data_IF_168320703483
#
_entry.id   IF_168320703483
#
_cell.length_a   1.000
_cell.length_b   1.000
_cell.length_c   1.000
_cell.angle_alpha   90.00
_cell.angle_beta   90.00
_cell.angle_gamma   90.00
#
_symmetry.space_group_name_H-M   'P 1'
#
loop_
_entity.id
_entity.type
_entity.pdbx_description
1 polymer ?
#
# COMPACT_ATOMS: atom_id res chain seq x y z
N UNK A 1 29.56 12.82 34.03
CA UNK A 1 27.97 12.39 34.81
C UNK A 1 26.41 12.80 33.89
N UNK A 2 26.00 11.90 33.37
CA UNK A 2 24.56 12.43 32.30
C UNK A 2 23.22 12.94 33.68
N UNK A 3 23.63 14.13 33.48
CA UNK A 3 22.20 15.08 33.85
C UNK A 3 20.78 13.92 34.05
N UNK A 4 20.68 13.34 35.12
CA UNK A 4 19.78 13.31 35.20
C UNK A 4 17.74 14.33 35.66
N UNK A 5 16.95 14.32 34.21
CA UNK A 5 16.59 15.44 33.75
C UNK A 5 15.51 15.50 35.42
N UNK A 6 16.01 17.19 35.66
CA UNK A 6 15.32 17.56 36.89
C UNK A 6 13.40 17.05 37.45
N UNK A 7 12.99 16.91 36.18
CA UNK A 7 11.79 16.24 36.30
C UNK A 7 11.88 15.11 37.16
N UNK A 8 12.47 13.77 36.55
CA UNK A 8 12.96 12.41 37.45
C UNK A 8 13.18 12.73 38.38
N UNK A 9 13.92 13.56 38.96
CA UNK A 9 14.13 14.19 40.48
C UNK A 9 12.61 14.37 41.59
N UNK A 10 12.14 15.53 40.54
CA UNK A 10 10.98 15.97 41.32
C UNK A 10 9.60 14.45 41.51
N UNK A 11 10.07 13.73 40.55
CA UNK A 11 8.86 12.87 40.87
C UNK A 11 9.65 11.88 41.75
N UNK A 12 11.10 11.50 41.92
CA UNK A 12 11.60 10.58 43.41
C UNK A 12 11.37 11.50 44.30
N UNK A 13 11.26 12.48 44.64
CA UNK A 13 11.21 13.37 45.83
C UNK A 13 9.68 13.47 46.23
N UNK A 14 8.66 13.89 45.18
CA UNK A 14 7.60 13.45 45.16
C UNK A 14 7.08 12.45 45.94
N UNK A 15 7.25 11.43 45.32
CA UNK A 15 6.91 9.46 45.88
C UNK A 15 7.72 9.42 47.07
N UNK A 16 9.07 9.83 47.66
CA UNK A 16 9.36 9.52 48.76
C UNK A 16 8.49 9.81 50.32
N UNK A 17 7.80 11.18 49.57
CA UNK A 17 7.15 11.66 50.86
C UNK A 17 6.11 11.02 51.30
N UNK A 18 5.29 10.42 50.98
CA UNK A 18 4.47 9.33 52.03
C UNK A 18 4.70 8.45 52.20
N UNK A 19 5.63 7.94 51.18
CA UNK A 19 6.15 6.37 51.63
C UNK A 19 7.42 6.91 53.43
N UNK A 20 7.94 8.16 53.09
CA UNK A 20 8.53 8.13 54.97
C UNK A 20 7.52 8.50 55.96
N UNK A 21 6.16 8.82 55.69
CA UNK A 21 5.52 9.11 57.09
C UNK A 21 4.07 7.84 57.19
N UNK A 22 4.32 6.72 56.13
CA UNK A 22 3.42 5.59 56.07
C UNK A 22 3.99 4.25 56.98
N UNK A 23 3.76 3.89 57.60
CA UNK A 23 3.95 2.50 58.53
C UNK A 23 4.33 1.32 57.82
N UNK A 24 5.56 0.71 57.88
CA UNK A 24 5.86 -0.38 57.18
C UNK A 24 4.58 -1.34 56.02
N UNK A 25 3.75 -1.10 56.46
CA UNK A 25 2.47 -2.02 55.95
C UNK A 25 2.03 -0.80 54.32
N UNK A 26 2.28 0.04 54.28
CA UNK A 26 1.74 0.75 53.47
C UNK A 26 2.69 0.77 52.46
N UNK A 27 4.04 1.00 52.88
CA UNK A 27 5.49 1.12 52.24
C UNK A 27 5.47 -0.14 50.98
N UNK A 28 5.13 -1.65 51.51
CA UNK A 28 5.14 -2.54 51.51
C UNK A 28 3.78 -2.37 49.91
N UNK A 29 3.23 -2.41 50.50
CA UNK A 29 2.27 -2.26 49.02
C UNK A 29 2.03 -1.00 48.45
N UNK A 30 2.70 -0.33 47.96
CA UNK A 30 3.49 0.77 47.32
C UNK A 30 4.17 -0.06 46.32
N UNK A 31 5.28 -0.87 47.08
CA UNK A 31 6.34 -1.66 46.49
C UNK A 31 5.72 -2.43 45.80
N UNK A 32 4.65 -3.51 46.02
CA UNK A 32 4.05 -4.18 45.25
C UNK A 32 2.75 -4.11 44.23
N UNK A 33 2.41 -2.42 44.55
CA UNK A 33 1.97 -2.18 43.64
C UNK A 33 2.72 -1.39 42.14
N UNK A 34 3.46 -1.11 42.42
CA UNK A 34 4.70 -0.88 41.17
C UNK A 34 5.47 -2.11 40.48
N UNK A 35 5.96 -2.79 41.39
CA UNK A 35 5.93 -4.05 40.74
C UNK A 35 4.93 -4.78 39.73
N UNK A 36 3.47 -4.95 40.08
CA UNK A 36 2.71 -5.30 39.49
C UNK A 36 2.29 -4.52 38.38
N UNK A 37 2.45 -2.91 38.02
CA UNK A 37 2.58 -2.68 37.28
C UNK A 37 3.81 -2.57 36.23
N UNK A 38 4.86 -2.23 36.49
CA UNK A 38 5.71 -3.04 35.77
C UNK A 38 5.50 -4.57 34.61
N UNK A 39 5.26 -5.29 36.20
CA UNK A 39 4.62 -6.80 34.85
C UNK A 39 4.12 -6.49 33.64
N UNK A 40 3.01 -5.71 34.67
CA UNK A 40 1.53 -5.63 33.60
C UNK A 40 2.06 -5.18 32.13
N UNK A 41 3.02 -3.83 32.10
CA UNK A 41 3.90 -3.09 31.00
C UNK A 41 4.65 -4.10 30.39
N UNK A 42 5.55 -4.84 30.91
CA UNK A 42 6.22 -6.08 30.24
C UNK A 42 5.75 -6.94 29.46
N UNK A 43 4.81 -7.68 30.51
CA UNK A 43 3.52 -8.33 29.75
C UNK A 43 3.03 -8.09 28.35
N UNK A 44 2.26 -6.80 28.30
CA UNK A 44 1.77 -6.09 27.72
C UNK A 44 3.07 -5.55 26.11
N UNK A 45 4.63 -5.36 26.77
CA UNK A 45 5.05 -4.90 25.24
C UNK A 45 5.77 -6.58 24.76
N UNK A 46 5.74 -7.69 25.54
CA UNK A 46 5.78 -8.91 25.26
C UNK A 46 4.98 -9.27 23.86
N UNK A 47 3.36 -9.17 24.86
CA UNK A 47 2.06 -9.68 23.82
C UNK A 47 2.40 -8.65 22.55
N UNK A 48 2.71 -7.45 22.67
CA UNK A 48 2.64 -6.62 21.06
C UNK A 48 3.56 -7.04 20.25
N UNK A 49 4.57 -7.30 21.04
CA UNK A 49 6.20 -7.52 19.91
C UNK A 49 5.76 -9.21 19.20
N UNK A 50 4.98 -10.66 20.43
CA UNK A 50 4.68 -11.87 19.65
C UNK A 50 3.77 -11.48 18.48
N UNK A 51 2.50 -10.52 18.45
CA UNK A 51 1.47 -10.23 17.78
C UNK A 51 1.62 -9.34 16.65
N UNK A 52 2.60 -8.69 16.67
CA UNK A 52 3.55 -8.01 15.33
C UNK A 52 4.43 -8.94 14.66
N UNK A 53 5.04 -9.85 15.38
CA UNK A 53 6.21 -11.12 14.54
C UNK A 53 4.91 -11.87 13.89
N UNK A 54 3.86 -12.27 14.59
CA UNK A 54 2.69 -13.01 13.80
C UNK A 54 2.38 -12.30 12.39
N UNK A 55 1.61 -11.28 12.78
CA UNK A 55 1.33 -9.97 11.73
C UNK A 55 2.18 -10.40 10.27
N UNK A 56 3.50 -9.94 11.22
CA UNK A 56 4.88 -9.76 9.89
C UNK A 56 5.02 -11.12 9.35
N UNK A 57 4.67 -12.67 9.64
CA UNK A 57 4.73 -13.48 8.80
C UNK A 57 3.97 -13.62 8.11
N UNK A 58 2.68 -13.31 8.34
CA UNK A 58 0.66 -13.16 7.92
C UNK A 58 1.54 -12.47 6.54
N UNK A 59 1.92 -11.33 6.58
CA UNK A 59 2.07 -10.12 5.60
C UNK A 59 2.97 -10.76 4.37
N UNK A 60 4.39 -11.05 4.77
CA UNK A 60 5.41 -12.44 4.23
C UNK A 60 4.81 -12.89 3.28
N UNK A 61 3.85 -13.81 3.82
CA UNK A 61 3.34 -15.11 2.89
C UNK A 61 2.24 -14.02 2.15
N UNK A 62 1.51 -13.16 2.54
CA UNK A 62 0.92 -12.47 1.50
C UNK A 62 1.53 -12.09 0.46
N UNK A 63 2.65 -11.10 0.48
CA UNK A 63 3.57 -10.24 -0.86
C UNK A 63 4.36 -11.69 -1.48
N UNK A 64 4.81 -12.89 -0.69
CA UNK A 64 4.82 -14.12 -1.53
C UNK A 64 3.94 -14.44 -2.30
N UNK A 65 2.83 -15.04 -2.03
CA UNK A 65 2.06 -15.11 -2.68
C UNK A 65 1.34 -14.32 -3.82
N UNK A 66 1.62 -12.65 -3.68
CA UNK A 66 0.96 -12.22 -4.58
C UNK A 66 2.49 -12.05 -5.86
N UNK A 67 3.54 -12.21 -5.23
CA UNK A 67 4.47 -11.82 -6.19
C UNK A 67 4.99 -13.20 -7.27
N UNK A 68 4.29 -13.93 -6.69
CA UNK A 68 4.40 -15.68 -7.43
C UNK A 68 3.62 -15.81 -8.34
N UNK A 69 2.32 -14.94 -8.28
CA UNK A 69 1.51 -14.59 -9.60
C UNK A 69 2.35 -13.85 -10.87
N UNK A 70 3.65 -14.26 -11.58
CA UNK A 70 3.98 -13.99 -12.43
C UNK A 70 3.10 -13.89 -13.86
N UNK A 71 2.83 -12.79 -14.67
CA UNK A 71 1.67 -12.52 -15.93
C UNK A 71 3.38 -12.01 -16.80
N UNK A 72 3.32 -12.75 -17.93
CA UNK A 72 4.18 -12.59 -19.07
C UNK A 72 3.99 -11.24 -19.61
N UNK A 73 4.00 -9.92 -19.35
CA UNK A 73 3.45 -9.18 -20.73
C UNK A 73 4.23 -8.64 -21.21
N UNK A 74 5.33 -8.76 -21.44
CA UNK A 74 6.84 -8.40 -21.95
C UNK A 74 6.87 -8.97 -24.01
N UNK A 75 6.05 -10.31 -23.73
CA UNK A 75 5.81 -10.69 -25.25
C UNK A 75 4.73 -9.70 -25.91
N UNK A 76 3.66 -9.41 -25.01
CA UNK A 76 2.69 -8.48 -25.51
C UNK A 76 2.63 -6.53 -26.05
N UNK A 77 3.91 -6.36 -25.53
CA UNK A 77 4.49 -5.34 -25.38
C UNK A 77 5.62 -4.64 -26.51
N UNK A 78 6.15 -5.71 -27.14
CA UNK A 78 7.19 -5.82 -27.61
C UNK A 78 7.60 -4.61 -28.77
N UNK A 79 6.33 -4.02 -29.24
CA UNK A 79 6.31 -3.12 -30.49
C UNK A 79 5.58 -1.69 -30.10
N UNK A 80 5.51 -1.56 -28.93
CA UNK A 80 5.07 -0.37 -28.28
C UNK A 80 6.03 0.79 -27.95
N UNK A 81 6.44 2.13 -28.09
CA UNK A 81 7.25 3.15 -27.53
C UNK A 81 6.58 3.43 -26.49
N UNK A 82 7.32 2.90 -25.23
CA UNK A 82 6.83 2.53 -23.60
C UNK A 82 6.97 4.15 -23.35
N UNK A 83 8.36 4.14 -23.29
CA UNK A 83 8.69 5.67 -22.81
C UNK A 83 7.91 6.85 -23.03
N UNK A 84 7.12 6.90 -24.32
CA UNK A 84 6.40 7.88 -24.70
C UNK A 84 4.85 7.57 -24.08
N UNK A 85 4.29 6.76 -24.03
CA UNK A 85 3.56 6.71 -23.85
C UNK A 85 3.26 6.59 -22.14
N UNK A 86 4.50 6.62 -21.21
CA UNK A 86 4.25 6.81 -19.75
C UNK A 86 4.30 8.31 -19.43
N UNK A 87 4.50 8.65 -20.36
CA UNK A 87 5.00 10.50 -20.20
C UNK A 87 3.53 10.72 -20.89
N UNK A 88 2.60 10.72 -21.43
CA UNK A 88 1.58 10.93 -21.80
C UNK A 88 0.30 11.28 -20.80
N UNK A 89 -0.45 12.49 -20.38
CA UNK A 89 -1.43 12.62 -20.21
C UNK A 89 -2.69 11.92 -20.12
N UNK A 90 -4.30 11.81 -19.61
CA UNK A 90 -4.87 11.62 -20.30
C UNK A 90 -5.80 11.88 -21.47
N UNK A 91 -5.54 12.95 -21.55
CA UNK A 91 -5.98 13.73 -22.71
C UNK A 91 -5.04 12.89 -24.11
N UNK A 92 -3.73 13.12 -23.59
CA UNK A 92 -3.14 12.40 -24.98
C UNK A 92 -3.48 10.68 -24.91
N UNK A 93 -3.64 10.24 -24.28
CA UNK A 93 -3.56 8.81 -24.18
C UNK A 93 -5.29 8.05 -24.88
N UNK A 94 -5.98 9.00 -24.48
CA UNK A 94 -7.57 9.30 -25.03
C UNK A 94 -7.21 9.33 -26.61
N UNK A 95 -6.74 10.22 -26.96
CA UNK A 95 -6.50 10.50 -28.45
C UNK A 95 -5.72 9.89 -28.95
N UNK A 96 -5.00 9.41 -28.34
CA UNK A 96 -3.95 8.01 -29.13
C UNK A 96 -4.93 6.64 -29.22
N UNK A 97 -5.87 6.44 -28.35
CA UNK A 97 -6.11 5.14 -28.19
C UNK A 97 -7.54 5.39 -29.65
N UNK A 98 -7.93 6.81 -29.37
CA UNK A 98 -8.69 7.09 -30.79
C UNK A 98 -8.33 7.45 -31.47
N UNK A 99 -6.99 7.21 -32.40
CA UNK A 99 -6.16 7.86 -33.50
C UNK A 99 -5.78 6.65 -33.81
N UNK A 100 -5.90 4.94 -32.78
CA UNK A 100 -5.34 4.09 -33.06
C UNK A 100 -3.84 3.83 -32.86
N UNK A 101 -3.46 4.72 -32.37
CA UNK A 101 -1.65 4.49 -32.06
C UNK A 101 -1.64 3.03 -30.82
N UNK A 102 -2.11 2.82 -30.38
CA UNK A 102 -2.36 1.56 -29.39
C UNK A 102 -3.55 1.33 -28.82
N UNK A 103 -3.76 0.36 -28.44
CA UNK A 103 -4.92 -0.14 -28.18
C UNK A 103 -5.34 0.05 -26.45
N UNK A 104 -6.39 -0.55 -26.07
CA UNK A 104 -6.36 -0.08 -24.38
C UNK A 104 -5.86 -1.74 -23.76
N UNK A 105 -5.86 -2.27 -24.56
CA UNK A 105 -5.02 -4.03 -23.85
C UNK A 105 -3.44 -3.62 -23.80
N UNK A 106 -3.00 -2.82 -24.83
CA UNK A 106 -1.96 -2.57 -25.04
C UNK A 106 -1.26 -1.52 -23.45
N UNK A 107 -2.62 -0.83 -23.27
CA UNK A 107 -1.87 0.58 -22.31
C UNK A 107 -2.00 -0.85 -20.73
N UNK A 108 -2.87 -1.32 -20.86
CA UNK A 108 -3.19 -2.45 -19.56
C UNK A 108 -2.39 -3.37 -19.33
N UNK A 109 -1.28 -3.97 -20.57
CA UNK A 109 -0.19 -4.64 -20.47
C UNK A 109 0.93 -4.11 -19.64
N UNK A 110 1.05 -2.53 -20.90
CA UNK A 110 2.41 -1.85 -20.28
C UNK A 110 2.12 -1.31 -18.71
N UNK A 111 1.02 -1.01 -18.23
CA UNK A 111 0.98 -0.35 -17.10
C UNK A 111 0.59 -1.79 -15.80
N UNK A 112 0.42 -2.69 -16.64
CA UNK A 112 0.49 -4.11 -15.74
C UNK A 112 1.82 -4.31 -15.64
N UNK A 113 3.06 -4.30 -16.58
CA UNK A 113 3.95 -5.16 -16.15
C UNK A 113 4.68 -4.12 -15.31
N UNK A 114 4.39 -2.89 -15.34
CA UNK A 114 5.30 -1.47 -14.28
C UNK A 114 4.86 -1.50 -12.92
N UNK A 115 3.48 -2.02 -12.47
CA UNK A 115 2.96 -2.71 -11.59
C UNK A 115 3.91 -4.03 -10.94
N UNK A 116 3.95 -4.70 -11.68
CA UNK A 116 4.46 -6.42 -11.36
C UNK A 116 6.19 -6.10 -11.09
N UNK A 117 6.60 -5.01 -11.88
CA UNK A 117 8.09 -4.81 -11.64
C UNK A 117 8.70 -4.35 -10.45
N UNK A 118 7.70 -2.69 -11.09
CA UNK A 118 8.25 -1.78 -10.26
C UNK A 118 7.61 -1.57 -9.22
N UNK A 119 6.22 -1.90 -9.09
CA UNK A 119 5.28 -1.34 -8.05
C UNK A 119 5.31 -2.68 -6.84
N UNK A 120 5.64 -3.85 -7.33
CA UNK A 120 5.84 -4.42 -6.38
C UNK A 120 7.36 -4.26 -5.38
N UNK A 121 8.52 -4.11 -6.23
CA UNK A 121 9.53 -3.81 -5.59
C UNK A 121 9.68 -2.70 -4.65
N UNK A 122 8.80 -1.76 -5.04
CA UNK A 122 8.78 -0.46 -4.18
C UNK A 122 7.18 -0.83 -2.87
N UNK A 123 6.64 -1.48 -2.83
CA UNK A 123 5.60 -2.28 -2.40
C UNK A 123 4.14 -0.68 -2.60
N UNK A 124 3.78 -0.97 -3.93
CA UNK A 124 3.33 0.41 -4.18
C UNK A 124 1.77 -0.59 -4.42
N UNK A 125 1.62 -1.82 -5.24
CA UNK A 125 0.84 -2.50 -5.28
C UNK A 125 -0.36 -3.31 -4.12
N UNK A 126 -1.39 -3.12 -3.85
CA UNK A 126 -1.88 -4.64 -2.66
C UNK A 126 -2.63 -5.90 -3.10
N UNK A 127 -3.16 -5.63 -4.04
CA UNK A 127 -3.82 -6.28 -4.70
C UNK A 127 -4.07 -5.79 -6.65
N UNK A 128 -3.56 -7.14 -7.02
CA UNK A 128 -3.60 -7.00 -8.75
C UNK A 128 -4.80 -7.67 -9.21
N UNK A 129 -5.68 -6.95 -10.24
CA UNK A 129 -6.14 -7.46 -11.32
C UNK A 129 -6.61 -7.73 -12.53
N UNK A 130 -4.79 -7.88 -12.38
CA UNK A 130 -4.43 -7.89 -14.18
C UNK A 130 -5.28 -8.54 -15.42
N UNK A 131 -5.89 -9.87 -14.89
CA UNK A 131 -6.97 -10.68 -15.60
C UNK A 131 -8.14 -9.79 -16.06
N UNK A 132 -8.75 -9.07 -14.91
CA UNK A 132 -9.63 -8.61 -15.00
C UNK A 132 -10.00 -7.44 -15.62
N UNK A 133 -8.71 -6.45 -15.73
CA UNK A 133 -8.46 -5.33 -15.96
C UNK A 133 -7.99 -5.58 -17.88
N UNK A 134 -7.57 -6.60 -18.09
CA UNK A 134 -7.39 -7.16 -19.53
C UNK A 134 -8.91 -7.42 -20.04
N UNK A 135 -9.74 -8.19 -19.79
CA UNK A 135 -10.98 -8.38 -19.98
C UNK A 135 -11.80 -7.12 -20.46
N UNK A 136 -11.80 -6.25 -19.15
CA UNK A 136 -12.35 -4.85 -19.16
C UNK A 136 -11.46 -3.71 -20.76
N UNK A 137 -10.20 -4.27 -20.44
CA UNK A 137 -9.60 -3.67 -21.76
C UNK A 137 -10.10 -3.53 -23.17
N UNK A 138 -10.25 -5.12 -23.53
CA UNK A 138 -10.46 -5.41 -24.41
C UNK A 138 -12.37 -5.50 -25.31
N UNK A 139 -13.18 -5.01 -23.65
CA UNK A 139 -14.47 -4.57 -24.24
C UNK A 139 -14.10 -3.12 -24.53
N UNK A 140 -13.15 -2.04 -24.13
CA UNK A 140 -12.71 -0.83 -24.18
C UNK A 140 -12.48 -0.86 -25.41
N UNK A 141 -11.77 -1.63 -26.22
CA UNK A 141 -11.24 -1.43 -27.48
C UNK A 141 -12.54 -1.71 -28.51
N UNK A 142 -13.62 -2.83 -28.23
CA UNK A 142 -14.37 -3.19 -29.70
C UNK A 142 -15.72 -1.83 -29.17
N UNK A 143 -15.53 -1.31 -28.10
CA UNK A 143 -16.32 -0.06 -27.86
C UNK A 143 -16.04 1.10 -28.66
N UNK A 144 -14.45 1.09 -28.47
CA UNK A 144 -14.05 2.30 -28.90
C UNK A 144 -13.79 2.18 -30.37
N UNK A 145 -13.85 0.77 -30.96
CA UNK A 145 -14.39 0.62 -32.35
C UNK A 145 -15.24 0.92 -33.09
N UNK A 146 -16.48 0.44 -32.79
CA UNK A 146 -17.96 0.95 -32.87
C UNK A 146 -17.88 2.22 -33.05
N UNK A 147 -17.59 3.01 -31.88
CA UNK A 147 -17.71 4.33 -31.89
C UNK A 147 -16.95 5.25 -33.21
N UNK A 148 -15.81 4.89 -33.47
CA UNK A 148 -15.40 5.24 -34.70
C UNK A 148 -16.13 4.61 -36.02
N UNK A 149 -16.86 4.06 -35.80
CA UNK A 149 -17.50 3.27 -37.07
C UNK A 149 -18.79 4.43 -36.94
N UNK A 150 -19.17 4.54 -36.17
CA UNK A 150 -20.50 5.60 -35.85
C UNK A 150 -20.14 7.19 -35.83
N UNK A 151 -19.08 7.31 -35.81
CA UNK A 151 -18.54 8.79 -36.06
C UNK A 151 -17.82 9.49 -35.05
N UNK A 152 -18.03 11.01 -34.63
CA UNK A 152 -17.68 12.18 -34.21
C UNK A 152 -18.54 12.09 -32.84
N UNK A 153 -19.81 12.10 -33.09
CA UNK A 153 -21.15 12.41 -32.32
C UNK A 153 -20.36 11.19 -31.07
N UNK A 154 -20.63 9.72 -31.39
CA UNK A 154 -19.95 8.43 -30.50
C UNK A 154 -18.85 8.91 -30.15
N UNK A 155 -17.28 9.05 -30.98
CA UNK A 155 -16.43 9.58 -30.27
C UNK A 155 -16.39 10.09 -28.72
N UNK A 156 -17.29 11.22 -29.21
CA UNK A 156 -17.68 12.19 -27.95
C UNK A 156 -18.21 11.86 -27.02
N UNK A 157 -18.81 10.78 -27.08
CA UNK A 157 -19.93 10.18 -25.99
C UNK A 157 -18.80 9.12 -25.28
N UNK A 158 -17.94 8.94 -25.91
CA UNK A 158 -16.64 8.34 -25.34
C UNK A 158 -16.00 9.09 -23.98
N UNK A 159 -16.34 9.00 -22.86
CA UNK A 159 -15.50 8.92 -21.89
C UNK A 159 -14.17 9.99 -21.64
N UNK A 160 -13.82 10.80 -21.30
CA UNK A 160 -12.34 10.89 -20.94
C UNK A 160 -11.21 10.25 -19.96
N UNK A 161 -12.03 8.99 -19.45
CA UNK A 161 -11.33 8.10 -19.09
C UNK A 161 -11.36 6.45 -19.85
N UNK A 162 -12.37 6.77 -20.81
CA UNK A 162 -12.80 5.60 -21.65
C UNK A 162 -11.25 4.80 -22.30
N UNK A 163 -10.92 3.54 -21.80
CA UNK A 163 -9.94 2.56 -21.94
C UNK A 163 -8.47 2.94 -21.12
N UNK A 164 -8.33 3.91 -20.31
CA UNK A 164 -7.16 4.43 -19.78
C UNK A 164 -6.90 3.41 -18.41
N UNK A 165 -6.29 2.76 -18.27
CA UNK A 165 -6.08 2.45 -16.70
C UNK A 165 -5.93 3.09 -15.96
N UNK A 166 -6.29 2.91 -14.93
CA UNK A 166 -6.33 3.43 -13.07
C UNK A 166 -5.70 2.52 -12.42
N UNK A 167 -4.98 2.63 -11.22
CA UNK A 167 -4.46 1.82 -10.33
C UNK A 167 -4.57 2.52 -9.06
#
# INVERSE_FOLDING_TARGET
AQDTPKFITAILDFLKRPIMESGYCVQDAILLALVAFFIFLVTRQLYHWVLNGLLMRIASKVVERRNAKEINFKAQTQNLEHDLIIHMDVAQLRQGLIEGKFSSVDLVNLFSERAQSIGRKLNLTTVENFESALRMAKVKDEETKKAIEEGDEAIAGLGLFHGVPIC
#
